data_IF_479006021668
#
_entry.id   IF_479006021668
#
_cell.length_a   1.000
_cell.length_b   1.000
_cell.length_c   1.000
_cell.angle_alpha   90.00
_cell.angle_beta   90.00
_cell.angle_gamma   90.00
#
_symmetry.space_group_name_H-M   'P 1'
#
loop_
_entity.id
_entity.type
_entity.pdbx_description
1 polymer ?
#
# COMPACT_ATOMS: atom_id res chain seq x y z
N UNK A 1 -13.59 -18.67 -5.45
CA UNK A 1 -14.40 -19.51 -6.45
C UNK A 1 -14.67 -19.07 -7.73
N UNK A 2 -15.40 -18.59 -8.03
CA UNK A 2 -15.03 -17.90 -9.96
C UNK A 2 -13.94 -18.38 -10.45
N UNK A 3 -12.96 -17.86 -9.90
CA UNK A 3 -11.75 -17.45 -11.22
C UNK A 3 -10.95 -18.96 -10.87
N UNK A 4 -11.05 -20.02 -9.74
CA UNK A 4 -11.36 -21.50 -9.78
C UNK A 4 -12.18 -22.30 -10.73
N UNK A 5 -13.57 -21.95 -10.91
CA UNK A 5 -14.36 -22.44 -11.95
C UNK A 5 -13.97 -21.86 -13.29
N UNK A 6 -13.92 -20.49 -13.40
CA UNK A 6 -13.04 -20.48 -14.98
C UNK A 6 -11.79 -20.54 -15.28
N UNK A 7 -10.17 -20.55 -14.56
CA UNK A 7 -8.99 -20.50 -15.11
C UNK A 7 -8.58 -21.60 -14.54
N UNK A 8 -9.58 -22.90 -13.90
CA UNK A 8 -9.02 -24.41 -12.88
C UNK A 8 -8.19 -23.70 -11.87
N UNK A 9 -7.86 -25.32 -11.12
CA UNK A 9 -6.82 -25.14 -9.94
C UNK A 9 -4.94 -24.61 -10.19
N UNK A 10 -4.86 -24.95 -11.38
CA UNK A 10 -3.72 -24.64 -11.80
C UNK A 10 -2.81 -23.59 -12.05
N UNK A 11 -3.81 -22.80 -11.72
CA UNK A 11 -3.27 -20.53 -11.82
C UNK A 11 -2.92 -20.38 -10.75
N UNK A 12 -3.43 -21.27 -9.09
CA UNK A 12 -3.01 -20.50 -8.01
C UNK A 12 -1.45 -20.06 -7.35
N UNK A 13 -0.75 -19.84 -7.23
CA UNK A 13 0.32 -19.20 -6.46
C UNK A 13 0.54 -20.56 -5.51
N UNK A 14 1.57 -21.36 -6.03
CA UNK A 14 1.90 -22.55 -4.34
C UNK A 14 2.69 -21.86 -3.50
N UNK A 15 3.12 -20.56 -3.64
CA UNK A 15 4.20 -20.09 -2.65
C UNK A 15 3.47 -18.96 -2.01
N UNK A 16 2.70 -18.49 -1.32
CA UNK A 16 2.17 -17.11 -0.94
C UNK A 16 2.63 -16.69 -0.08
N UNK A 17 3.23 -15.00 0.26
CA UNK A 17 4.11 -14.21 1.41
C UNK A 17 3.25 -14.94 2.40
N UNK A 18 2.06 -15.37 2.75
CA UNK A 18 1.77 -15.59 4.53
C UNK A 18 2.43 -16.81 4.47
N UNK A 19 2.63 -17.84 3.55
CA UNK A 19 3.58 -19.12 4.25
C UNK A 19 5.11 -18.43 4.84
N UNK A 20 5.66 -17.34 4.74
CA UNK A 20 6.89 -17.32 5.58
C UNK A 20 6.55 -16.24 7.14
N UNK A 21 5.03 -16.42 7.07
CA UNK A 21 5.00 -16.12 9.30
C UNK A 21 5.51 -16.95 9.71
N UNK A 22 6.17 -17.02 11.20
CA UNK A 22 6.13 -17.85 11.32
C UNK A 22 5.50 -18.78 12.18
N UNK A 23 4.23 -18.63 12.54
CA UNK A 23 2.75 -19.12 12.81
C UNK A 23 2.99 -20.34 11.68
N UNK A 24 3.02 -19.96 10.34
CA UNK A 24 3.15 -21.09 9.84
C UNK A 24 4.51 -21.79 9.14
N UNK A 25 5.43 -21.60 9.50
CA UNK A 25 6.93 -21.66 9.63
C UNK A 25 7.32 -23.19 10.99
N UNK A 26 5.99 -23.43 11.65
CA UNK A 26 6.49 -24.06 12.97
C UNK A 26 6.87 -25.32 12.78
N UNK A 27 8.05 -25.80 13.10
CA UNK A 27 8.70 -27.13 12.73
C UNK A 27 8.47 -28.27 14.02
N UNK A 28 7.74 -27.89 14.40
CA UNK A 28 6.98 -29.17 15.56
C UNK A 28 6.30 -29.42 15.21
N UNK A 29 6.24 -31.20 14.93
CA UNK A 29 5.23 -32.21 14.20
C UNK A 29 4.01 -32.09 15.31
N UNK A 30 4.21 -31.68 16.56
CA UNK A 30 2.77 -32.10 17.33
C UNK A 30 2.00 -30.49 17.30
N UNK A 31 2.37 -29.65 16.47
CA UNK A 31 1.18 -28.51 16.41
C UNK A 31 0.93 -28.44 15.29
N UNK A 32 0.82 -28.95 14.49
CA UNK A 32 -0.17 -29.30 12.79
C UNK A 32 -1.48 -29.28 13.45
N UNK A 33 -1.93 -30.16 13.73
CA UNK A 33 -3.56 -30.07 14.03
C UNK A 33 -3.74 -28.43 14.69
N UNK A 34 -2.95 -27.67 15.09
CA UNK A 34 -3.73 -26.31 15.84
C UNK A 34 -3.14 -25.04 15.08
N UNK A 35 -2.77 -25.50 13.86
CA UNK A 35 -2.48 -24.59 12.49
C UNK A 35 -3.40 -24.09 11.67
N UNK A 36 -3.64 -22.95 11.52
CA UNK A 36 -4.97 -22.19 10.89
C UNK A 36 -5.25 -22.70 9.89
N UNK A 37 -6.68 -22.86 9.38
CA UNK A 37 -6.67 -23.53 7.74
C UNK A 37 -5.88 -22.49 6.65
N UNK A 38 -5.87 -21.43 7.19
CA UNK A 38 -5.53 -20.33 5.71
C UNK A 38 -3.83 -20.51 5.46
N UNK A 39 -3.00 -20.85 6.36
CA UNK A 39 -1.52 -21.57 6.09
C UNK A 39 -1.15 -22.05 5.11
N UNK A 40 -2.15 -22.92 4.42
CA UNK A 40 -2.48 -23.60 3.57
C UNK A 40 -3.27 -23.88 2.86
N UNK A 41 -4.04 -22.37 2.63
CA UNK A 41 -4.40 -22.17 1.02
C UNK A 41 -4.11 -21.90 0.06
N UNK A 42 -4.60 -22.05 -1.16
CA UNK A 42 -3.66 -21.40 -2.32
C UNK A 42 -4.53 -20.22 -2.68
N UNK A 43 -3.18 -19.28 -2.94
CA UNK A 43 -3.48 -17.82 -2.75
C UNK A 43 -3.03 -17.18 -4.20
N UNK A 44 -4.03 -16.26 -4.68
CA UNK A 44 -4.15 -15.83 -5.87
C UNK A 44 -4.24 -14.28 -6.13
N UNK A 45 -2.89 -13.23 -6.18
CA UNK A 45 -2.62 -11.87 -6.10
C UNK A 45 -3.30 -11.33 -7.22
N UNK A 46 -3.53 -12.41 -8.78
CA UNK A 46 -4.08 -11.80 -9.92
C UNK A 46 -5.42 -12.00 -10.77
N UNK A 47 -6.34 -12.88 -9.51
CA UNK A 47 -7.70 -12.98 -9.34
C UNK A 47 -8.85 -11.99 -9.88
N UNK A 48 -9.36 -12.45 -11.00
CA UNK A 48 -9.86 -11.83 -11.86
C UNK A 48 -11.15 -10.14 -10.81
N UNK A 49 -11.41 -10.77 -9.87
CA UNK A 49 -11.76 -9.28 -9.10
C UNK A 49 -11.32 -8.99 -8.69
N UNK A 50 -10.10 -8.96 -8.43
CA UNK A 50 -8.55 -8.16 -8.03
C UNK A 50 -8.00 -7.22 -8.65
N UNK A 51 -7.71 -7.75 -10.21
CA UNK A 51 -7.64 -6.98 -11.47
C UNK A 51 -8.40 -5.87 -11.58
N UNK A 52 -10.07 -6.07 -11.47
CA UNK A 52 -11.01 -5.30 -11.70
C UNK A 52 -11.27 -4.44 -10.66
N UNK A 53 -11.00 -4.72 -9.65
CA UNK A 53 -10.56 -3.66 -8.55
C UNK A 53 -9.65 -2.50 -8.64
N UNK A 54 -8.46 -3.37 -9.07
CA UNK A 54 -7.28 -2.53 -9.49
C UNK A 54 -8.02 -1.41 -10.43
N UNK A 55 -8.63 -2.14 -11.14
CA UNK A 55 -8.89 -1.07 -12.87
C UNK A 55 -9.60 -0.04 -12.08
N UNK A 56 -10.65 -0.67 -11.14
CA UNK A 56 -11.70 0.49 -10.80
C UNK A 56 -11.15 1.55 -9.87
N UNK A 57 -9.80 1.26 -8.98
CA UNK A 57 -9.29 2.35 -8.30
C UNK A 57 -7.86 3.20 -9.35
N UNK A 58 -8.09 3.05 -10.06
CA UNK A 58 -7.12 3.18 -11.47
C UNK A 58 -8.12 4.83 -11.79
N UNK A 59 -9.41 4.27 -12.34
CA UNK A 59 -10.36 5.36 -12.59
C UNK A 59 -10.60 6.12 -11.85
N UNK A 60 -10.32 5.71 -10.81
CA UNK A 60 -11.66 6.37 -9.44
C UNK A 60 -9.78 7.62 -9.31
N UNK A 61 -8.84 7.18 -8.59
CA UNK A 61 -8.03 8.25 -9.25
C UNK A 61 -7.88 9.16 -10.41
N UNK A 62 -8.15 8.86 -11.35
CA UNK A 62 -8.13 9.21 -12.68
C UNK A 62 -9.33 10.59 -12.66
N UNK A 63 -10.26 10.25 -12.31
CA UNK A 63 -11.36 11.45 -12.21
C UNK A 63 -11.01 12.72 -10.55
N UNK A 64 -10.03 12.04 -9.76
CA UNK A 64 -10.12 13.25 -9.28
C UNK A 64 -8.85 14.16 -9.76
N UNK A 65 -8.03 13.60 -10.93
CA UNK A 65 -7.07 14.47 -11.34
C UNK A 65 -7.81 15.11 -12.51
N UNK A 66 -9.13 14.50 -13.35
CA UNK A 66 -10.03 15.19 -14.00
C UNK A 66 -10.58 16.12 -13.45
N UNK A 67 -11.23 16.12 -12.39
CA UNK A 67 -11.84 17.43 -11.48
C UNK A 67 -10.79 18.72 -11.21
N UNK A 68 -9.17 18.00 -11.19
CA UNK A 68 -8.31 18.93 -10.96
C UNK A 68 -7.98 20.10 -12.09
N UNK A 69 -8.21 19.73 -13.45
CA UNK A 69 -8.02 20.03 -14.56
C UNK A 69 -9.43 21.06 -15.01
N UNK A 70 -10.09 20.44 -14.96
CA UNK A 70 -11.61 20.97 -14.98
C UNK A 70 -12.45 22.23 -14.06
N UNK A 71 -11.94 22.05 -13.11
CA UNK A 71 -12.51 23.27 -12.21
C UNK A 71 -11.69 24.31 -11.78
N UNK A 72 -11.67 25.14 -12.11
CA UNK A 72 -10.82 26.28 -12.02
C UNK A 72 -10.16 27.02 -10.34
N UNK A 73 -11.92 27.13 -9.68
CA UNK A 73 -11.78 27.47 -8.26
C UNK A 73 -11.22 26.78 -7.47
N UNK A 74 -10.25 26.65 -6.19
CA UNK A 74 -9.78 25.95 -5.02
C UNK A 74 -10.59 25.73 -4.23
N UNK A 75 -12.13 26.67 -3.83
CA UNK A 75 -13.08 26.18 -3.51
C UNK A 75 -14.14 25.15 -3.44
N UNK A 76 -14.31 25.25 -4.55
CA UNK A 76 -15.31 24.10 -5.72
C UNK A 76 -15.03 22.85 -6.07
N UNK A 77 -12.88 22.59 -6.36
CA UNK A 77 -12.26 21.64 -6.28
C UNK A 77 -12.49 20.52 -5.32
N UNK A 78 -11.87 21.19 -4.09
CA UNK A 78 -12.02 21.01 -2.44
C UNK A 78 -13.44 20.29 -2.75
N UNK A 79 -14.53 21.06 -2.90
CA UNK A 79 -16.12 20.74 -2.38
C UNK A 79 -16.12 19.20 -2.68
N UNK A 80 -15.81 19.27 -4.23
CA UNK A 80 -15.98 18.32 -5.19
C UNK A 80 -14.91 16.71 -4.92
N UNK A 81 -13.88 17.08 -4.25
CA UNK A 81 -12.68 15.88 -3.93
C UNK A 81 -13.61 15.49 -2.72
N UNK A 82 -13.91 16.58 -1.13
CA UNK A 82 -14.37 16.07 0.17
C UNK A 82 -15.70 15.30 -0.26
N UNK A 83 -16.68 15.30 -0.97
CA UNK A 83 -17.69 14.82 -1.17
C UNK A 83 -17.58 13.60 -1.83
N UNK A 84 -16.93 13.14 -2.37
CA UNK A 84 -16.67 12.29 -3.36
C UNK A 84 -15.79 11.45 -2.46
N UNK A 85 -14.70 11.69 -1.66
CA UNK A 85 -13.96 11.03 -0.78
C UNK A 85 -14.90 10.41 0.45
N UNK A 86 -15.73 11.33 0.97
CA UNK A 86 -16.82 11.17 2.57
C UNK A 86 -17.73 10.21 2.11
N UNK A 87 -18.43 10.49 0.49
CA UNK A 87 -18.88 9.75 0.21
C UNK A 87 -18.43 8.09 0.62
N UNK A 88 -17.34 7.67 -0.54
CA UNK A 88 -16.52 6.27 -0.79
C UNK A 88 -16.63 6.20 0.51
N UNK A 89 -15.84 6.82 1.40
CA UNK A 89 -15.62 6.22 2.70
C UNK A 89 -16.48 6.00 3.55
N UNK A 90 -17.31 6.74 3.93
CA UNK A 90 -19.09 6.07 4.51
C UNK A 90 -19.48 4.75 4.37
N UNK A 91 -19.56 4.99 2.51
CA UNK A 91 -19.87 3.40 1.99
C UNK A 91 -18.88 2.33 2.20
N UNK A 92 -17.88 2.26 1.95
CA UNK A 92 -16.73 1.33 2.69
C UNK A 92 -16.94 0.78 4.26
N UNK A 93 -17.06 2.18 5.06
CA UNK A 93 -17.28 2.01 6.71
C UNK A 93 -18.95 1.27 6.56
N UNK A 94 -19.96 1.32 5.66
CA UNK A 94 -21.22 1.01 5.78
C UNK A 94 -21.26 -0.59 5.22
N UNK A 95 -20.34 -1.16 4.57
CA UNK A 95 -20.31 -2.69 3.99
C UNK A 95 -19.41 -3.08 5.36
N UNK A 96 -18.38 -2.74 5.53
CA UNK A 96 -17.65 -3.55 6.73
C UNK A 96 -18.56 -3.39 7.94
N UNK A 97 -19.55 -2.63 8.62
CA UNK A 97 -20.41 -3.02 9.17
C UNK A 97 -21.26 -3.71 8.71
N UNK A 98 -21.90 -4.27 7.41
CA UNK A 98 -22.66 -5.35 7.32
C UNK A 98 -21.95 -6.91 7.22
N UNK A 99 -20.69 -6.43 7.93
CA UNK A 99 -19.52 -7.68 7.85
C UNK A 99 -18.75 -8.25 6.17
N UNK A 100 -19.05 -7.17 5.95
CA UNK A 100 -17.59 -7.56 4.48
C UNK A 100 -16.31 -7.58 4.92
N UNK A 101 -15.49 -8.62 4.60
CA UNK A 101 -13.99 -8.80 5.53
C UNK A 101 -13.27 -7.67 4.68
N UNK A 102 -12.57 -7.14 5.83
CA UNK A 102 -11.01 -5.97 4.85
C UNK A 102 -9.94 -7.00 4.36
N UNK A 103 -9.80 -7.64 3.45
CA UNK A 103 -8.71 -8.24 3.25
C UNK A 103 -8.10 -7.65 1.84
N UNK A 104 -6.94 -6.80 2.54
CA UNK A 104 -5.46 -6.05 1.27
C UNK A 104 -5.38 -7.35 0.13
N UNK A 105 -4.83 -8.71 0.57
CA UNK A 105 -4.58 -9.20 -0.27
C UNK A 105 -5.33 -9.50 -1.99
N UNK A 106 -7.03 -9.68 -1.13
CA UNK A 106 -7.86 -10.23 -2.15
C UNK A 106 -8.31 -8.48 -3.07
N UNK A 107 -7.46 -7.98 -2.39
CA UNK A 107 -8.79 -6.30 -2.38
C UNK A 107 -10.03 -6.06 -2.66
N UNK A 108 -10.32 -6.44 -2.00
CA UNK A 108 -11.81 -6.59 -1.48
C UNK A 108 -12.59 -4.85 -1.89
N UNK A 109 -13.91 -5.47 -2.12
CA UNK A 109 -14.50 -3.47 -2.38
C UNK A 109 -15.02 -3.03 -0.96
N UNK A 110 -15.12 -3.18 0.08
CA UNK A 110 -14.87 -2.80 0.96
C UNK A 110 -13.49 -2.24 1.21
N UNK A 111 -12.63 -2.42 1.39
CA UNK A 111 -10.97 -2.18 1.63
C UNK A 111 -10.80 -1.34 0.51
N UNK A 112 -11.22 -1.26 -0.81
CA UNK A 112 -10.68 -0.67 -1.91
C UNK A 112 -11.32 0.96 -1.65
N UNK A 113 -13.30 0.82 -1.08
CA UNK A 113 -13.90 2.18 -1.04
C UNK A 113 -13.42 2.93 0.00
N UNK A 114 -12.67 2.29 1.32
CA UNK A 114 -11.86 2.84 2.23
C UNK A 114 -10.57 3.21 1.90
N UNK A 115 -10.39 2.97 1.18
CA UNK A 115 -9.04 3.01 0.86
C UNK A 115 -9.21 3.66 0.12
N UNK A 116 -9.85 4.24 -0.96
CA UNK A 116 -9.62 5.47 -2.03
C UNK A 116 -10.62 6.30 -1.52
N UNK A 117 -11.61 6.39 -0.25
CA UNK A 117 -12.00 7.57 0.58
C UNK A 117 -10.88 8.21 0.99
N UNK A 118 -9.79 7.30 1.82
CA UNK A 118 -9.34 8.21 2.66
C UNK A 118 -7.73 8.89 2.25
N UNK A 119 -7.45 7.83 0.74
CA UNK A 119 -6.48 8.73 -0.27
C UNK A 119 -6.93 10.01 -0.58
N UNK A 120 -8.19 10.79 -0.72
CA UNK A 120 -8.97 11.04 -1.09
C UNK A 120 -9.11 12.21 -0.38
N UNK A 121 -8.89 11.92 0.70
CA UNK A 121 -9.10 12.78 2.00
C UNK A 121 -8.03 13.49 2.42
N UNK A 122 -6.76 12.45 2.58
CA UNK A 122 -5.17 13.06 2.55
C UNK A 122 -4.51 13.84 1.12
N UNK A 123 -4.95 13.57 0.20
CA UNK A 123 -5.08 14.28 -1.19
C UNK A 123 -5.76 15.84 -0.75
N UNK A 124 -6.69 15.57 -0.51
CA UNK A 124 -7.24 17.06 -0.03
C UNK A 124 -6.93 17.81 1.02
N UNK A 125 -5.90 17.53 2.19
CA UNK A 125 -5.57 17.78 2.99
C UNK A 125 -4.01 18.27 2.87
N UNK A 126 -3.28 17.59 1.84
CA UNK A 126 -1.91 18.03 1.42
C UNK A 126 -2.33 19.20 -0.09
N UNK A 127 -2.98 19.02 -0.83
CA UNK A 127 -3.76 20.59 -1.22
C UNK A 127 -3.88 21.83 -0.62
N UNK A 128 -4.35 21.18 0.67
CA UNK A 128 -4.69 22.63 1.34
C UNK A 128 -3.56 23.21 2.01
N UNK A 129 -2.73 22.37 2.43
CA UNK A 129 -0.93 22.33 3.02
C UNK A 129 -0.17 23.42 2.32
N UNK A 130 0.06 22.65 0.75
CA UNK A 130 0.53 22.95 -0.45
C UNK A 130 0.21 24.29 -1.02
N UNK A 131 -1.06 24.00 -1.49
CA UNK A 131 -1.43 25.24 -3.11
C UNK A 131 -2.20 26.32 -1.89
N UNK A 132 -2.88 26.26 -0.54
CA UNK A 132 -3.74 27.25 0.04
C UNK A 132 -2.37 27.52 0.92
N UNK A 133 -2.20 27.06 2.07
CA UNK A 133 -1.39 26.93 3.19
C UNK A 133 0.36 27.60 2.52
N UNK A 134 0.48 27.11 1.31
CA UNK A 134 1.87 27.23 0.94
C UNK A 134 3.22 27.01 1.83
N UNK A 135 2.74 25.95 2.84
CA UNK A 135 3.90 25.43 3.20
C UNK A 135 4.92 24.41 2.46
N UNK A 136 5.87 25.13 1.56
CA UNK A 136 7.15 24.35 0.74
C UNK A 136 7.77 23.73 1.52
N UNK A 137 8.39 24.12 2.52
CA UNK A 137 9.22 23.48 3.45
C UNK A 137 9.58 21.67 3.93
N UNK A 138 8.19 21.23 3.74
CA UNK A 138 8.02 20.11 4.23
C UNK A 138 7.65 19.12 2.96
N UNK A 139 6.87 19.51 2.44
CA UNK A 139 6.47 19.81 1.21
C UNK A 139 7.79 19.04 -0.19
N UNK A 140 9.17 19.96 0.00
CA UNK A 140 9.94 20.20 -0.76
C UNK A 140 10.50 18.20 -0.96
N UNK A 141 10.42 17.59 0.48
CA UNK A 141 11.38 16.49 0.39
C UNK A 141 10.01 15.51 -0.03
N UNK A 142 9.09 15.38 -0.33
CA UNK A 142 7.66 14.60 -0.54
C UNK A 142 7.77 14.95 -2.30
N UNK A 143 7.94 16.33 -2.60
CA UNK A 143 7.82 16.45 -3.82
C UNK A 143 9.26 16.24 -5.00
N UNK A 144 10.26 16.10 -4.38
CA UNK A 144 11.59 15.81 -4.39
C UNK A 144 11.33 13.85 -4.86
N UNK A 145 11.15 13.43 -3.82
CA UNK A 145 10.58 12.02 -3.82
C UNK A 145 9.53 11.41 -4.62
N UNK A 146 8.38 11.96 -4.97
CA UNK A 146 7.40 12.21 -5.48
C UNK A 146 7.91 11.96 -7.13
N UNK A 147 8.88 12.85 -7.42
CA UNK A 147 9.32 13.13 -9.03
C UNK A 147 10.19 11.85 -9.41
N UNK A 148 10.90 11.54 -8.70
CA UNK A 148 12.03 10.42 -8.75
C UNK A 148 11.23 9.13 -7.88
N UNK A 149 10.04 9.01 -8.57
CA UNK A 149 9.49 7.71 -7.48
C UNK A 149 10.07 5.89 -8.18
N UNK A 150 10.17 6.17 -9.66
CA UNK A 150 10.36 5.22 -10.06
C UNK A 150 12.37 5.02 -10.00
N UNK A 151 12.77 5.84 -10.14
CA UNK A 151 14.49 5.34 -9.83
C UNK A 151 14.78 4.95 -8.12
N UNK A 152 13.96 5.77 -7.18
CA UNK A 152 14.25 5.13 -6.37
C UNK A 152 13.56 3.96 -5.66
N UNK A 153 12.01 3.01 -6.26
CA UNK A 153 11.76 2.01 -6.27
C UNK A 153 13.02 0.79 -7.09
N UNK A 154 13.17 1.25 -8.04
CA UNK A 154 14.24 0.19 -8.95
C UNK A 154 15.65 0.17 -7.85
N UNK A 155 16.04 1.07 -7.11
CA UNK A 155 17.18 1.12 -6.68
C UNK A 155 16.70 0.36 -5.36
N UNK A 156 15.80 0.38 -4.57
CA UNK A 156 15.63 -0.43 -3.18
C UNK A 156 15.47 -1.64 -3.48
N UNK A 157 14.37 -1.90 -4.54
CA UNK A 157 13.92 -3.24 -5.23
C UNK A 157 15.10 -3.86 -5.34
N UNK A 158 16.33 -3.72 -6.34
CA UNK A 158 17.12 -4.37 -6.42
C UNK A 158 18.45 -4.78 -5.51
N UNK A 159 18.00 -4.13 -4.53
CA UNK A 159 18.56 -4.18 -2.99
C UNK A 159 20.15 -3.28 -2.96
N UNK A 160 20.18 -2.46 -4.38
CA UNK A 160 21.36 -1.97 -4.38
C UNK A 160 21.39 -0.73 -3.37
N UNK A 161 20.23 0.26 -2.71
CA UNK A 161 20.25 1.01 -1.84
C UNK A 161 20.95 0.18 -0.73
N UNK A 162 20.39 -0.81 0.15
CA UNK A 162 20.88 -1.67 0.85
C UNK A 162 22.39 -1.86 0.99
N UNK A 163 22.95 -2.58 0.14
CA UNK A 163 24.02 -2.78 -0.43
C UNK A 163 25.00 -1.46 -0.52
N UNK A 164 24.53 0.00 -0.74
CA UNK A 164 25.58 0.90 -0.61
C UNK A 164 25.46 1.54 0.57
N UNK A 165 24.06 1.37 1.24
CA UNK A 165 24.13 1.48 2.59
C UNK A 165 24.81 0.81 3.66
N UNK A 166 25.43 -0.75 3.62
CA UNK A 166 25.70 -1.41 4.24
C UNK A 166 27.33 -1.81 3.22
N UNK A 167 27.44 -1.44 2.53
CA UNK A 167 29.26 -1.29 1.82
C UNK A 167 29.61 -0.30 2.10
N UNK A 168 29.16 1.19 2.59
CA UNK A 168 29.76 1.70 2.79
C UNK A 168 30.34 1.37 4.46
N UNK A 169 31.67 1.08 4.01
CA UNK A 169 32.26 0.59 6.13
C UNK A 169 33.48 1.94 5.93
N UNK A 170 33.46 2.78 7.41
CA UNK A 170 34.90 3.47 7.09
C UNK A 170 35.99 2.40 8.23
N UNK A 171 37.05 2.20 7.20
CA UNK A 171 38.10 1.57 7.12
C UNK A 171 38.29 0.25 7.91
N UNK A 172 37.37 -0.23 8.69
CA UNK A 172 36.92 -1.78 8.95
C UNK A 172 35.58 -1.96 8.31
N UNK A 173 35.32 -3.88 8.58
CA UNK A 173 33.99 -3.60 7.94
C UNK A 173 33.06 -4.15 9.04
N UNK A 174 33.43 -3.42 10.16
CA UNK A 174 32.80 -3.76 11.73
C UNK A 174 32.10 -2.20 12.32
N UNK A 175 32.46 -1.42 10.81
CA UNK A 175 31.94 0.14 11.11
C UNK A 175 30.98 0.14 9.70
N UNK A 176 30.66 0.03 9.63
CA UNK A 176 29.12 -0.03 8.72
C UNK A 176 28.02 1.52 9.38
N UNK A 177 27.97 2.22 8.53
CA UNK A 177 26.97 3.63 8.87
C UNK A 177 25.63 2.84 9.40
N UNK A 178 24.93 1.52 9.26
CA UNK A 178 24.00 1.14 9.88
C UNK A 178 24.08 0.87 11.78
N UNK A 179 25.81 0.44 12.16
CA UNK A 179 25.94 0.26 12.66
C UNK A 179 26.57 1.45 13.65
N UNK A 180 26.85 2.69 13.48
CA UNK A 180 26.71 3.83 13.99
C UNK A 180 25.39 4.15 13.94
N UNK A 181 24.51 4.53 13.56
CA UNK A 181 23.16 4.76 13.38
C UNK A 181 22.52 4.52 14.76
N UNK A 182 22.60 3.22 14.77
CA UNK A 182 21.96 2.00 15.89
C UNK A 182 22.65 2.24 17.43
N UNK A 183 24.25 2.74 17.33
CA UNK A 183 25.22 3.13 18.15
C UNK A 183 24.55 4.54 18.79
N UNK A 184 24.07 5.59 17.70
CA UNK A 184 23.70 6.77 18.30
C UNK A 184 22.57 6.97 18.84
N UNK A 185 21.71 5.69 18.40
CA UNK A 185 20.23 5.93 19.20
C UNK A 185 20.02 5.25 20.09
N UNK A 186 20.58 4.21 20.48
CA UNK A 186 20.87 2.91 21.20
C UNK A 186 21.46 3.41 22.69
N UNK A 187 22.55 4.22 22.10
CA UNK A 187 23.32 4.91 23.78
C UNK A 187 22.76 6.30 24.37
N UNK A 188 21.31 6.71 23.84
CA UNK A 188 20.24 7.81 24.44
C UNK A 188 19.30 6.98 25.12
#
# INVERSE_FOLDING_TARGET
MIDRYFLGSEHLYKKPAYRNLKICQTSEVSDLDNLPSWCQAPFDPEGLLGSLMAAVTCILGLQYGHILVRVEDHKDRLRYWLLFSVSFFSLGLFLVFIGHPLNKQLYTVSYTLLTTGSAGLTFCALYLLVDVRGCRCLTFVLEWMGKHSLSIFILVASNVAVICVQGFYWRNPKNNIVHWVISLFVHQ
#
